data_IF_110664068652
#
_entry.id   IF_110664068652
#
_cell.length_a   1.000
_cell.length_b   1.000
_cell.length_c   1.000
_cell.angle_alpha   90.00
_cell.angle_beta   90.00
_cell.angle_gamma   90.00
#
_symmetry.space_group_name_H-M   'P 1'
#
loop_
_entity.id
_entity.type
_entity.pdbx_description
1 polymer ?
#
# COMPACT_ATOMS: atom_id res chain seq x y z
N UNK A 1 11.14 6.35 -4.81
CA UNK A 1 10.35 7.41 -4.80
C UNK A 1 9.72 7.49 -3.34
N UNK A 2 9.44 6.24 -3.30
CA UNK A 2 8.20 6.69 -1.88
C UNK A 2 8.77 5.64 -1.01
N UNK A 3 9.37 4.96 -0.91
CA UNK A 3 10.62 4.25 -0.29
C UNK A 3 10.98 5.20 0.98
N UNK A 4 11.71 6.18 -0.18
CA UNK A 4 12.16 7.23 1.29
C UNK A 4 11.25 8.04 2.05
N UNK A 5 10.48 8.46 1.04
CA UNK A 5 9.04 9.17 1.77
C UNK A 5 8.78 8.39 2.71
N UNK A 6 8.73 6.86 2.62
CA UNK A 6 7.46 6.45 4.02
C UNK A 6 8.71 6.17 5.12
N UNK A 7 9.83 6.16 4.51
CA UNK A 7 11.01 6.34 5.36
C UNK A 7 11.56 7.51 6.26
N UNK A 8 11.24 8.70 5.73
CA UNK A 8 11.33 9.74 6.39
C UNK A 8 9.99 9.95 7.10
N UNK A 9 8.95 9.38 6.85
CA UNK A 9 7.81 9.28 7.69
C UNK A 9 7.25 8.44 8.57
N UNK A 10 8.54 7.74 9.04
CA UNK A 10 8.76 6.38 9.88
C UNK A 10 7.64 5.52 9.99
N UNK A 11 7.15 5.24 8.85
CA UNK A 11 6.19 4.35 8.19
C UNK A 11 6.74 2.82 8.55
N UNK A 12 6.03 1.60 8.32
CA UNK A 12 6.65 0.21 8.71
C UNK A 12 6.44 0.10 7.22
N UNK A 13 7.97 -0.53 7.12
CA UNK A 13 7.59 -0.57 5.28
C UNK A 13 7.62 -2.25 4.69
N UNK A 14 6.47 -3.07 4.51
CA UNK A 14 6.99 -4.60 3.93
C UNK A 14 7.22 -4.32 2.55
N UNK A 15 8.15 -5.58 1.81
CA UNK A 15 8.31 -5.51 0.44
C UNK A 15 7.58 -6.57 0.16
N UNK A 16 6.51 -6.49 -0.97
CA UNK A 16 5.71 -7.51 -1.88
C UNK A 16 5.41 -7.56 -3.42
N UNK A 17 5.48 -8.59 -3.46
CA UNK A 17 5.09 -8.92 -4.77
C UNK A 17 3.30 -8.57 -5.11
N UNK A 18 3.00 -7.88 -6.15
CA UNK A 18 1.63 -7.20 -6.27
C UNK A 18 1.33 -7.85 -7.88
N UNK A 19 0.31 -8.89 -8.01
CA UNK A 19 0.72 -9.31 -9.24
C UNK A 19 1.90 -9.26 -10.40
N UNK A 20 2.59 -9.81 -9.53
CA UNK A 20 4.32 -9.97 -9.93
C UNK A 20 5.07 -8.60 -10.28
N UNK A 21 4.22 -7.52 -9.95
CA UNK A 21 4.92 -6.26 -9.31
C UNK A 21 5.80 -6.10 -8.34
N UNK A 22 7.05 -5.24 -8.16
CA UNK A 22 7.56 -4.93 -7.41
C UNK A 22 6.45 -3.68 -6.41
N UNK A 23 6.48 -4.25 -5.13
CA UNK A 23 5.29 -3.12 -4.35
C UNK A 23 5.96 -3.21 -3.05
N UNK A 24 5.85 -1.54 -2.15
CA UNK A 24 5.70 -1.84 -0.65
C UNK A 24 4.31 -1.62 -0.52
N UNK A 25 3.99 -2.04 1.19
CA UNK A 25 3.10 -1.74 1.43
C UNK A 25 3.60 -0.66 2.74
N UNK A 26 2.67 0.26 3.15
CA UNK A 26 3.34 1.16 4.16
C UNK A 26 2.14 1.51 5.33
N UNK A 27 2.55 0.86 6.30
CA UNK A 27 1.22 1.42 7.48
C UNK A 27 2.20 2.27 8.45
N UNK A 28 1.60 3.97 8.76
CA UNK A 28 1.70 4.51 9.47
C UNK A 28 1.66 4.19 11.03
N UNK A 29 1.76 4.34 12.55
CA UNK A 29 1.35 4.24 13.77
C UNK A 29 0.36 4.99 14.21
N UNK A 30 -0.80 4.49 13.24
CA UNK A 30 -2.39 5.68 13.70
C UNK A 30 -3.17 4.81 14.14
N UNK A 31 -4.11 5.20 15.21
CA UNK A 31 -5.05 4.13 15.75
C UNK A 31 -5.81 3.00 14.81
N UNK A 32 -6.22 3.71 13.88
CA UNK A 32 -7.07 3.15 12.98
C UNK A 32 -6.94 2.10 11.97
N UNK A 33 -5.41 2.07 11.96
CA UNK A 33 -4.32 0.93 11.12
C UNK A 33 -4.75 1.08 10.03
N UNK A 34 -4.04 2.48 9.37
CA UNK A 34 -4.47 2.92 7.72
C UNK A 34 -3.01 2.14 6.84
N UNK A 35 -3.52 1.49 6.35
CA UNK A 35 -2.73 0.79 5.08
C UNK A 35 -2.56 1.42 3.87
N UNK A 36 -1.20 1.40 3.45
CA UNK A 36 -0.79 2.22 1.38
C UNK A 36 -0.39 0.75 1.52
N UNK A 37 0.00 0.84 0.36
CA UNK A 37 0.82 -0.38 -0.58
C UNK A 37 0.88 0.74 -2.14
N UNK A 38 2.24 0.60 -2.47
CA UNK A 38 2.81 1.32 -3.87
C UNK A 38 3.31 0.34 -4.83
N UNK A 39 2.86 0.05 -6.05
CA UNK A 39 4.02 -0.37 -6.81
C UNK A 39 4.21 0.15 -8.33
N UNK A 40 4.93 -0.36 -8.72
CA UNK A 40 5.96 0.38 -9.99
C UNK A 40 5.44 -0.14 -11.06
N UNK A 41 4.13 0.13 -11.47
CA UNK A 41 3.43 -0.38 -12.54
C UNK A 41 3.13 1.07 -13.63
N UNK A 42 4.24 0.52 -15.01
CA UNK A 42 4.69 1.88 -15.78
C UNK A 42 4.23 3.54 -15.45
N UNK A 43 5.01 3.58 -14.27
CA UNK A 43 5.03 4.45 -13.27
C UNK A 43 4.56 4.37 -11.81
N UNK A 44 4.54 5.29 -11.09
CA UNK A 44 3.71 4.89 -9.19
C UNK A 44 2.55 4.72 -9.27
N UNK A 45 1.90 3.89 -9.21
CA UNK A 45 0.25 3.75 -8.50
C UNK A 45 0.29 3.13 -7.16
N UNK A 46 -0.61 4.31 -6.63
CA UNK A 46 -0.80 3.97 -5.25
C UNK A 46 -2.09 3.62 -4.52
N UNK A 47 -2.34 2.84 -3.71
CA UNK A 47 -3.46 2.94 -2.78
C UNK A 47 -3.42 3.16 -1.43
N UNK A 48 -4.47 3.64 -0.97
CA UNK A 48 -4.11 4.01 0.34
C UNK A 48 -5.85 3.68 1.31
N UNK A 49 -5.33 2.87 2.13
CA UNK A 49 -7.44 2.77 3.18
C UNK A 49 -7.13 3.12 4.55
N UNK A 50 -8.03 4.05 4.93
CA UNK A 50 -7.93 5.20 5.94
C UNK A 50 -9.18 4.30 6.97
N UNK A 51 -9.55 3.26 7.45
CA UNK A 51 -10.42 3.06 8.44
C UNK A 51 -10.62 4.16 9.42
N UNK A 52 -12.63 4.30 9.46
CA UNK A 52 -12.97 5.47 10.20
C UNK A 52 -12.89 5.07 12.13
N UNK A 53 -12.68 3.35 11.84
CA UNK A 53 -12.56 3.45 13.15
C UNK A 53 -11.51 1.57 13.36
N UNK A 54 -10.85 1.26 14.48
CA UNK A 54 -10.42 0.41 14.48
C UNK A 54 -10.49 -0.92 14.01
N UNK A 55 -9.90 -2.19 13.84
CA UNK A 55 -9.80 -3.40 13.44
C UNK A 55 -10.22 -4.13 12.02
N UNK A 56 -10.06 -3.01 11.24
CA UNK A 56 -10.20 -3.52 9.98
C UNK A 56 -9.12 -3.83 8.88
N UNK A 57 -9.23 -5.02 8.19
CA UNK A 57 -7.77 -5.39 7.88
C UNK A 57 -7.26 -4.35 6.48
N UNK A 58 -7.01 -2.68 6.75
CA UNK A 58 -6.66 -1.85 5.75
C UNK A 58 -5.69 -2.54 4.85
N UNK A 59 -4.19 -3.25 5.13
CA UNK A 59 -3.99 -3.64 4.12
C UNK A 59 -3.95 -5.05 3.23
N UNK A 60 -4.70 -5.89 3.33
CA UNK A 60 -5.37 -6.57 2.61
C UNK A 60 -6.22 -5.99 2.01
N UNK A 61 -7.31 -4.67 2.26
CA UNK A 61 -7.83 -3.79 1.52
C UNK A 61 -7.25 -3.36 0.30
N UNK A 62 -6.25 -2.79 0.78
CA UNK A 62 -5.49 -1.86 0.02
C UNK A 62 -4.86 -2.66 -1.00
N UNK A 63 -3.96 -3.75 -0.46
CA UNK A 63 -3.40 -4.58 -1.32
C UNK A 63 -4.47 -5.39 -2.60
N UNK A 64 -5.65 -5.66 -2.34
CA UNK A 64 -6.77 -5.94 -3.06
C UNK A 64 -7.20 -5.13 -4.08
N UNK A 65 -7.44 -3.22 -3.61
CA UNK A 65 -7.64 -2.51 -4.58
C UNK A 65 -6.13 -1.95 -5.84
N UNK A 66 -5.33 -2.60 -5.17
CA UNK A 66 -3.73 -2.45 -5.94
C UNK A 66 -3.44 -3.71 -6.86
N UNK A 67 -3.88 -5.22 -6.49
CA UNK A 67 -4.26 -5.97 -7.62
C UNK A 67 -5.61 -5.65 -8.47
N UNK A 68 -6.25 -5.36 -8.40
CA UNK A 68 -7.56 -4.96 -9.28
C UNK A 68 -7.36 -4.22 -10.39
N UNK A 69 -6.64 -3.19 -9.64
CA UNK A 69 -5.76 -1.97 -10.79
C UNK A 69 -4.33 -2.03 -11.59
N UNK A 70 -3.58 -3.76 -11.12
CA UNK A 70 -2.45 -3.99 -12.14
C UNK A 70 -3.28 -4.92 -13.11
N UNK A 71 -4.60 -5.43 -12.70
CA UNK A 71 -6.21 -5.86 -13.54
C UNK A 71 -5.95 -5.47 -14.29
N UNK A 72 -6.34 -4.31 -14.38
CA UNK A 72 -7.01 -3.66 -15.62
C UNK A 72 -6.16 -2.76 -16.68
N UNK A 73 -4.97 -3.30 -16.22
CA UNK A 73 -3.55 -2.56 -16.95
C UNK A 73 -3.61 -3.75 -18.17
N UNK A 74 -3.59 -5.15 -18.23
CA UNK A 74 -3.19 -6.14 -18.77
C UNK A 74 -3.99 -6.36 -20.07
#
# INVERSE_FOLDING_TARGET
NERKVAEQLEYQIENRSVAGIESIVMRPNDPNGACGVASDAAGVVGWWVNPQTPGMDACGMAIKLMELTLATRA
#
